data_IF_453498441651
#
_entry.id   IF_453498441651
#
_cell.length_a   1.000
_cell.length_b   1.000
_cell.length_c   1.000
_cell.angle_alpha   90.00
_cell.angle_beta   90.00
_cell.angle_gamma   90.00
#
_symmetry.space_group_name_H-M   'P 1'
#
loop_
_entity.id
_entity.type
_entity.pdbx_description
1 polymer ?
#
# COMPACT_ATOMS: atom_id res chain seq x y z
N UNK A 1 44.43 10.17 -56.08
CA UNK A 1 43.76 9.72 -55.34
C UNK A 1 42.74 9.34 -55.76
N UNK A 2 42.09 8.41 -56.17
CA UNK A 2 40.94 8.28 -57.39
C UNK A 2 39.53 8.12 -55.82
N UNK A 3 38.87 9.09 -55.90
CA UNK A 3 37.70 8.15 -54.49
C UNK A 3 36.69 7.48 -54.99
N UNK A 4 36.63 6.24 -55.15
CA UNK A 4 35.64 5.46 -55.66
C UNK A 4 34.43 5.55 -54.62
N UNK A 5 33.43 7.02 -55.63
CA UNK A 5 32.22 6.79 -55.27
C UNK A 5 31.18 5.29 -54.99
N UNK A 6 31.26 4.37 -54.03
CA UNK A 6 30.04 3.40 -54.56
C UNK A 6 28.89 3.74 -54.08
N UNK A 7 28.01 3.96 -55.25
CA UNK A 7 27.08 3.71 -55.67
C UNK A 7 25.91 2.92 -55.57
N UNK A 8 25.04 3.20 -54.53
CA UNK A 8 24.32 2.32 -53.41
C UNK A 8 23.39 1.65 -55.03
N UNK A 9 22.79 0.84 -54.79
CA UNK A 9 21.96 0.32 -56.21
C UNK A 9 20.63 0.65 -55.97
N UNK A 10 19.85 0.93 -56.77
CA UNK A 10 18.47 1.90 -56.72
C UNK A 10 17.70 0.67 -56.24
N UNK A 11 17.40 -0.46 -56.18
CA UNK A 11 16.77 -1.52 -55.40
C UNK A 11 17.37 -1.17 -53.44
N UNK A 12 18.28 -1.12 -53.30
CA UNK A 12 18.46 -1.12 -51.87
C UNK A 12 18.04 0.31 -51.43
N UNK A 13 18.08 1.49 -52.35
CA UNK A 13 17.86 2.68 -51.74
C UNK A 13 15.85 2.80 -51.86
N UNK A 14 14.97 1.94 -52.19
CA UNK A 14 13.55 1.64 -52.38
C UNK A 14 13.19 1.35 -51.04
N UNK A 15 13.93 -0.05 -51.04
CA UNK A 15 13.96 -1.02 -49.95
C UNK A 15 14.02 -0.01 -48.22
N UNK A 16 15.55 0.68 -48.56
CA UNK A 16 15.31 1.73 -47.09
C UNK A 16 14.28 2.78 -46.72
N UNK A 17 14.03 3.49 -48.30
CA UNK A 17 12.79 3.93 -47.65
C UNK A 17 11.30 4.02 -47.33
N UNK A 18 10.92 2.71 -47.53
CA UNK A 18 10.25 1.98 -47.32
C UNK A 18 10.03 1.57 -45.92
N UNK A 19 11.38 1.50 -45.40
CA UNK A 19 11.55 0.76 -43.88
C UNK A 19 11.48 1.69 -42.91
N UNK A 20 11.88 3.22 -43.87
CA UNK A 20 11.72 4.50 -43.07
C UNK A 20 10.42 4.93 -42.67
N UNK A 21 9.53 4.56 -44.03
CA UNK A 21 8.30 5.08 -43.64
C UNK A 21 7.29 4.12 -43.02
N UNK A 22 7.71 2.74 -42.81
CA UNK A 22 7.26 1.64 -41.42
C UNK A 22 7.64 1.69 -40.06
N UNK A 23 8.47 2.63 -39.90
CA UNK A 23 9.57 2.71 -39.17
C UNK A 23 9.02 4.55 -38.41
N UNK A 24 8.25 5.26 -39.33
CA UNK A 24 7.69 6.20 -38.87
C UNK A 24 6.45 6.17 -38.53
N UNK A 25 5.39 5.57 -39.16
CA UNK A 25 3.92 5.13 -38.96
C UNK A 25 3.98 3.91 -37.94
N UNK A 26 5.25 2.86 -37.61
CA UNK A 26 5.05 2.52 -36.13
C UNK A 26 5.51 3.54 -35.20
N UNK A 27 6.13 4.05 -35.16
CA UNK A 27 6.35 5.19 -34.40
C UNK A 27 5.26 6.01 -33.74
N UNK A 28 4.19 6.63 -34.86
CA UNK A 28 3.04 7.19 -34.78
C UNK A 28 2.50 6.42 -33.57
N UNK A 29 1.97 4.92 -34.34
CA UNK A 29 0.89 4.70 -33.41
C UNK A 29 1.72 4.54 -32.42
N UNK A 30 2.75 4.06 -32.02
CA UNK A 30 3.25 3.41 -30.26
C UNK A 30 2.94 4.92 -29.67
N UNK A 31 3.63 6.33 -30.07
CA UNK A 31 3.40 7.50 -29.64
C UNK A 31 1.70 7.57 -29.06
N UNK A 32 1.30 7.44 -29.73
CA UNK A 32 -0.82 7.48 -29.65
C UNK A 32 -1.18 6.50 -28.33
N UNK A 33 -0.51 5.48 -28.79
CA UNK A 33 -0.68 4.77 -27.57
C UNK A 33 -0.35 5.04 -26.25
N UNK A 34 1.01 4.86 -26.24
CA UNK A 34 1.61 5.77 -25.23
C UNK A 34 0.41 6.67 -24.49
N UNK A 35 1.07 7.70 -25.11
CA UNK A 35 -0.26 8.98 -24.66
C UNK A 35 -1.56 8.60 -23.66
N UNK A 36 -2.40 7.71 -24.68
CA UNK A 36 -3.64 7.30 -23.84
C UNK A 36 -3.27 6.19 -22.06
N UNK A 37 -2.45 5.19 -22.76
CA UNK A 37 -1.86 4.54 -21.59
C UNK A 37 -1.28 5.88 -20.05
N UNK A 38 -0.64 6.65 -20.49
CA UNK A 38 -0.04 7.35 -19.69
C UNK A 38 -1.54 8.30 -19.26
N UNK A 39 -1.84 8.60 -20.03
CA UNK A 39 -3.27 9.34 -19.17
C UNK A 39 -4.34 8.12 -18.47
N UNK A 40 -4.15 7.56 -19.21
CA UNK A 40 -5.08 6.44 -17.85
C UNK A 40 -4.54 5.75 -16.88
N UNK A 41 -3.07 5.39 -16.95
CA UNK A 41 -2.56 5.73 -15.38
C UNK A 41 -2.33 6.66 -14.75
N UNK A 42 -2.50 7.84 -14.90
CA UNK A 42 -2.48 8.96 -14.05
C UNK A 42 -3.40 9.16 -13.78
N UNK A 43 -4.91 8.84 -14.35
CA UNK A 43 -6.10 8.97 -13.47
C UNK A 43 -6.43 7.77 -12.90
N UNK A 44 -5.78 6.94 -12.59
CA UNK A 44 -5.92 5.29 -11.93
C UNK A 44 -4.94 5.73 -10.42
N UNK A 45 -3.92 6.53 -11.05
CA UNK A 45 -2.62 6.58 -9.68
C UNK A 45 -3.62 7.52 -8.57
N UNK A 46 -4.38 8.91 -9.66
CA UNK A 46 -4.95 9.76 -8.47
C UNK A 46 -5.92 9.37 -7.69
N UNK A 47 -6.89 8.37 -8.64
CA UNK A 47 -8.05 7.46 -7.60
C UNK A 47 -7.79 6.77 -6.56
N UNK A 48 -6.20 6.17 -6.68
CA UNK A 48 -5.58 5.06 -5.49
C UNK A 48 -5.21 6.48 -4.84
N UNK A 49 -4.66 7.12 -5.20
CA UNK A 49 -4.15 8.35 -3.90
C UNK A 49 -4.84 8.58 -3.21
N UNK A 50 -6.34 9.35 -3.57
CA UNK A 50 -7.52 9.74 -3.02
C UNK A 50 -7.95 8.35 -1.69
N UNK A 51 -8.18 7.16 -2.84
CA UNK A 51 -8.55 6.03 -1.41
C UNK A 51 -7.66 5.54 -0.40
N UNK A 52 -6.34 6.22 -0.57
CA UNK A 52 -5.04 5.69 0.09
C UNK A 52 -5.57 6.84 1.33
N UNK A 53 -5.77 8.11 0.72
CA UNK A 53 -6.03 9.37 1.79
C UNK A 53 -7.41 9.46 2.61
N UNK A 54 -7.79 8.86 2.00
CA UNK A 54 -10.05 8.45 2.59
C UNK A 54 -9.09 7.02 3.98
N UNK A 55 -8.70 6.34 3.55
CA UNK A 55 -8.30 4.98 4.52
C UNK A 55 -7.19 5.34 5.55
N UNK A 56 -6.08 6.31 5.14
CA UNK A 56 -5.70 6.85 6.26
C UNK A 56 -6.44 7.37 7.36
N UNK A 57 -7.00 8.76 6.82
CA UNK A 57 -8.06 9.12 7.34
C UNK A 57 -8.78 8.86 8.43
N UNK A 58 -9.62 7.19 8.08
CA UNK A 58 -10.09 6.25 8.88
C UNK A 58 -9.07 5.84 9.92
N UNK A 59 -8.06 5.45 9.62
CA UNK A 59 -6.90 4.73 10.78
C UNK A 59 -6.93 5.80 11.61
N UNK A 60 -6.77 7.04 11.19
CA UNK A 60 -5.80 8.27 12.23
C UNK A 60 -7.52 8.76 13.25
N UNK A 61 -8.47 8.76 12.62
CA UNK A 61 -9.46 8.73 13.43
C UNK A 61 -9.90 7.50 14.35
N UNK A 62 -9.44 6.04 14.14
CA UNK A 62 -9.53 5.36 14.84
C UNK A 62 -8.60 5.23 16.14
N UNK A 63 -7.27 5.41 15.81
CA UNK A 63 -6.18 5.92 16.44
C UNK A 63 -6.16 6.87 17.95
N UNK A 64 -7.18 7.65 17.38
CA UNK A 64 -7.67 9.12 18.51
C UNK A 64 -8.72 8.59 19.32
N UNK A 65 -9.45 7.87 18.70
CA UNK A 65 -10.15 7.26 19.48
C UNK A 65 -9.94 6.20 20.55
N UNK A 66 -8.70 5.21 20.04
CA UNK A 66 -8.20 4.27 21.16
C UNK A 66 -7.37 4.91 22.24
N UNK A 67 -6.92 6.36 21.80
CA UNK A 67 -6.26 7.15 22.61
C UNK A 67 -6.87 7.94 23.28
N UNK A 68 -7.79 8.34 23.25
CA UNK A 68 -8.82 8.69 24.09
C UNK A 68 -9.63 7.74 25.19
N UNK A 69 -9.69 6.52 24.49
CA UNK A 69 -10.36 5.92 25.28
C UNK A 69 -9.32 4.98 26.30
N UNK A 70 -7.95 4.91 25.99
CA UNK A 70 -6.99 4.54 26.87
C UNK A 70 -6.49 5.73 28.14
N UNK A 71 -6.75 6.66 27.65
CA UNK A 71 -6.17 8.00 28.11
C UNK A 71 -8.11 7.84 29.87
N UNK A 72 -9.15 7.49 28.97
CA UNK A 72 -9.98 7.36 30.09
C UNK A 72 -10.32 6.39 30.91
N UNK A 73 -9.03 5.56 30.87
CA UNK A 73 -8.66 4.13 31.45
C UNK A 73 -8.02 4.94 33.09
N UNK A 74 -8.52 5.33 34.36
CA UNK A 74 -8.37 5.91 35.70
C UNK A 74 -8.56 4.78 36.47
N UNK A 75 -8.02 5.37 37.60
CA UNK A 75 -8.29 4.34 39.05
C UNK A 75 -9.90 4.84 39.10
N UNK A 76 -10.28 5.79 39.29
CA UNK A 76 -12.06 6.26 39.69
C UNK A 76 -12.88 5.61 38.39
N UNK A 77 -12.42 5.36 37.54
CA UNK A 77 -13.04 4.55 36.36
C UNK A 77 -13.38 3.24 36.88
N UNK A 78 -12.13 2.90 37.44
CA UNK A 78 -11.94 0.94 38.01
C UNK A 78 -12.59 0.82 39.41
N UNK A 79 -12.50 1.59 40.08
CA UNK A 79 -13.33 1.76 41.14
C UNK A 79 -14.96 1.95 40.68
N UNK A 80 -15.35 2.61 39.97
CA UNK A 80 -16.82 2.77 39.50
C UNK A 80 -17.40 1.51 39.06
N UNK A 81 -16.81 0.75 38.41
CA UNK A 81 -17.26 -0.46 37.53
C UNK A 81 -16.97 -1.82 39.25
N UNK A 82 -16.57 -1.68 40.46
CA UNK A 82 -16.24 -2.07 41.38
C UNK A 82 -14.95 -2.76 41.68
N UNK A 83 -13.84 -2.26 41.05
CA UNK A 83 -12.68 -3.22 40.75
C UNK A 83 -12.15 -2.14 42.33
N UNK A 84 -11.01 -3.08 43.47
CA UNK A 84 -10.51 -2.14 44.37
C UNK A 84 -9.24 -2.84 44.39
N UNK A 85 -7.96 -2.06 44.85
CA UNK A 85 -6.61 -1.87 44.83
C UNK A 85 -6.85 -3.34 46.03
N UNK A 86 -5.69 -4.19 45.01
CA UNK A 86 -5.44 -5.45 45.92
C UNK A 86 -4.13 -4.84 46.95
N UNK A 87 -4.56 -5.22 48.66
CA UNK A 87 -3.15 -5.08 49.65
C UNK A 87 -2.61 -6.01 49.45
N UNK A 88 -2.63 -7.00 49.17
CA UNK A 88 -1.83 -8.38 48.91
C UNK A 88 -1.96 -9.30 48.07
N UNK A 89 -1.05 -8.90 46.59
CA UNK A 89 -1.11 -9.05 45.26
C UNK A 89 -0.25 -10.87 45.42
N UNK A 90 -1.20 -12.00 45.33
CA UNK A 90 -0.73 -13.43 45.00
C UNK A 90 -0.68 -13.36 43.60
N UNK A 91 1.12 -13.76 43.64
CA UNK A 91 1.75 -13.78 42.48
C UNK A 91 2.13 -15.54 42.64
N UNK A 92 1.42 -15.45 40.99
CA UNK A 92 1.67 -17.22 40.74
C UNK A 92 2.88 -17.35 40.40
N UNK A 93 4.05 -17.59 40.47
CA UNK A 93 5.25 -18.01 40.36
C UNK A 93 5.17 -19.08 39.26
N UNK A 94 5.95 -19.43 37.90
CA UNK A 94 5.58 -20.16 36.73
C UNK A 94 6.43 -21.72 37.42
N UNK A 95 7.07 -22.03 38.94
CA UNK A 95 6.97 -23.26 39.49
C UNK A 95 6.09 -24.44 39.92
N UNK A 96 5.44 -24.98 39.02
CA UNK A 96 4.62 -26.24 38.94
C UNK A 96 2.86 -25.62 39.00
N UNK A 97 2.43 -25.95 37.78
CA UNK A 97 1.19 -25.92 37.16
C UNK A 97 0.24 -26.37 38.35
N UNK A 98 -0.27 -25.06 39.02
CA UNK A 98 -1.33 -25.54 40.08
C UNK A 98 -2.59 -24.77 38.58
N UNK A 99 -3.65 -25.19 37.78
CA UNK A 99 -4.28 -24.34 37.18
C UNK A 99 -5.22 -23.83 38.13
N UNK A 100 -5.34 -22.96 37.94
CA UNK A 100 -6.68 -22.08 39.02
C UNK A 100 -7.97 -22.53 37.91
N UNK A 101 -8.18 -23.71 38.39
CA UNK A 101 -9.60 -23.62 38.04
C UNK A 101 -10.51 -22.98 39.22
N UNK A 102 -12.01 -22.20 38.49
CA UNK A 102 -12.56 -21.59 39.15
C UNK A 102 -13.46 -22.55 39.94
N UNK A 103 -13.59 -23.13 41.49
CA UNK A 103 -14.30 -23.67 42.09
C UNK A 103 -15.52 -23.44 41.90
N UNK A 104 -16.62 -24.13 40.95
CA UNK A 104 -17.95 -23.96 41.12
C UNK A 104 -18.60 -24.88 42.13
N UNK A 105 -18.81 -23.87 43.90
CA UNK A 105 -19.01 -24.20 44.32
C UNK A 105 -20.57 -24.58 44.48
N UNK A 106 -21.11 -26.15 44.63
CA UNK A 106 -22.64 -26.85 44.57
C UNK A 106 -22.83 -26.20 45.58
N UNK A 107 -24.10 -25.58 45.99
CA UNK A 107 -25.21 -25.81 46.78
C UNK A 107 -26.59 -25.84 46.40
#
# INVERSE_FOLDING_TARGET
MINKTRTISYHSRVRFFWVLVAISILSLGVYVYAVNTIARNVAIRQDLERQIGKTSAGLDSLEFAYIELKNNINIELAHYYGFQEVRSPLYVSRGRSLSLSFNTLSR
#
